data_IF_882658488300
#
_entry.id   IF_882658488300
#
_cell.length_a   1.000
_cell.length_b   1.000
_cell.length_c   1.000
_cell.angle_alpha   90.00
_cell.angle_beta   90.00
_cell.angle_gamma   90.00
#
_symmetry.space_group_name_H-M   'P 1'
#
loop_
_entity.id
_entity.type
_entity.pdbx_description
1 polymer ?
#
# COMPACT_ATOMS: atom_id res chain seq x y z
N UNK A 1 24.02 7.40 8.19
CA UNK A 1 24.05 6.33 8.18
C UNK A 1 22.94 5.34 8.34
N UNK A 2 22.78 4.67 7.23
CA UNK A 2 21.65 3.86 7.58
C UNK A 2 21.96 2.51 8.21
N UNK A 3 20.79 2.29 9.58
CA UNK A 3 20.46 1.17 9.99
C UNK A 3 20.88 0.30 9.32
N UNK A 4 21.87 -0.95 9.62
CA UNK A 4 21.85 -2.48 8.67
C UNK A 4 20.58 -2.73 9.58
N UNK A 5 19.15 -3.13 8.49
CA UNK A 5 18.26 -3.50 8.95
C UNK A 5 18.02 -5.09 8.69
N UNK A 6 18.00 -5.62 9.80
CA UNK A 6 18.62 -7.12 10.24
C UNK A 6 16.80 -7.57 11.32
N UNK A 7 16.59 -9.00 10.69
CA UNK A 7 14.94 -9.30 10.93
C UNK A 7 16.02 -10.34 11.80
N UNK A 8 14.72 -10.57 13.04
CA UNK A 8 14.65 -11.11 13.88
C UNK A 8 15.60 -13.05 13.92
N UNK A 9 15.78 -13.48 14.29
CA UNK A 9 16.61 -14.76 14.43
C UNK A 9 15.76 -15.95 14.36
N UNK A 10 14.64 -15.88 14.50
CA UNK A 10 13.12 -16.48 14.63
C UNK A 10 11.79 -16.26 13.28
N UNK A 11 12.24 -14.67 12.86
CA UNK A 11 11.31 -14.10 11.93
C UNK A 11 10.38 -15.39 11.34
N UNK A 12 11.16 -16.04 10.60
CA UNK A 12 10.44 -17.34 9.51
C UNK A 12 8.50 -18.18 10.64
N UNK A 13 9.54 -18.56 11.95
CA UNK A 13 8.57 -19.14 12.93
C UNK A 13 7.46 -18.00 13.16
N UNK A 14 7.92 -17.10 13.55
CA UNK A 14 6.96 -15.91 13.99
C UNK A 14 6.02 -15.41 12.99
N UNK A 15 6.81 -15.22 12.03
CA UNK A 15 5.58 -15.06 10.95
C UNK A 15 4.63 -16.26 10.52
N UNK A 16 5.31 -17.15 10.48
CA UNK A 16 4.22 -18.07 10.53
C UNK A 16 3.02 -18.42 11.82
N UNK A 17 3.47 -18.32 12.83
CA UNK A 17 2.73 -18.08 14.00
C UNK A 17 1.43 -16.86 14.02
N UNK A 18 1.79 -15.81 13.82
CA UNK A 18 1.14 -14.55 13.62
C UNK A 18 0.28 -14.24 12.01
N UNK A 19 0.76 -15.04 10.88
CA UNK A 19 -0.71 -15.32 9.74
C UNK A 19 -1.21 -16.17 10.19
N UNK A 20 -1.18 -17.44 10.74
CA UNK A 20 -1.96 -18.59 11.44
C UNK A 20 -2.93 -17.74 12.30
N UNK A 21 -2.84 -16.81 13.35
CA UNK A 21 -3.65 -16.16 13.81
C UNK A 21 -4.37 -15.37 13.01
N UNK A 22 -4.46 -15.17 11.69
CA UNK A 22 -5.18 -13.88 10.95
C UNK A 22 -5.96 -14.95 9.94
N UNK A 23 -4.85 -15.11 9.32
CA UNK A 23 -5.45 -16.54 8.12
C UNK A 23 -4.58 -17.68 7.94
N UNK A 24 -4.74 -18.65 8.13
CA UNK A 24 -3.63 -20.08 8.16
C UNK A 24 -3.37 -20.43 6.64
N UNK A 25 -3.92 -20.31 5.74
CA UNK A 25 -4.26 -20.56 4.55
C UNK A 25 -3.50 -19.45 3.64
N UNK A 26 -2.40 -18.47 4.47
CA UNK A 26 -1.69 -17.82 3.70
C UNK A 26 -0.37 -17.98 4.65
N UNK A 27 -0.63 -18.44 5.92
CA UNK A 27 0.81 -18.81 6.29
C UNK A 27 2.25 -19.59 5.71
N UNK A 28 1.67 -20.16 4.69
CA UNK A 28 3.65 -20.75 4.46
C UNK A 28 3.78 -19.40 3.24
N UNK A 29 2.69 -18.84 2.59
CA UNK A 29 3.20 -17.75 1.88
C UNK A 29 3.96 -16.53 2.46
N UNK A 30 3.42 -16.29 3.49
CA UNK A 30 4.05 -15.30 4.69
C UNK A 30 4.81 -15.53 4.68
N UNK A 31 5.23 -17.08 5.28
CA UNK A 31 6.50 -17.59 6.12
C UNK A 31 7.46 -17.40 4.78
N UNK A 32 7.55 -17.79 3.39
CA UNK A 32 8.25 -17.33 2.14
C UNK A 32 8.72 -16.11 2.67
N UNK A 33 8.21 -15.68 2.51
CA UNK A 33 8.21 -13.77 2.17
C UNK A 33 8.88 -13.44 3.19
N UNK A 34 9.12 -13.73 4.16
CA UNK A 34 9.65 -13.43 5.66
C UNK A 34 10.76 -13.88 5.31
N UNK A 35 11.08 -15.06 5.50
CA UNK A 35 12.32 -15.50 4.73
C UNK A 35 12.85 -15.10 3.63
N UNK A 36 13.01 -14.80 2.55
CA UNK A 36 13.46 -13.85 1.81
C UNK A 36 13.55 -12.42 2.29
N UNK A 37 12.98 -11.70 3.01
CA UNK A 37 13.51 -10.31 3.52
C UNK A 37 14.44 -10.14 4.42
N UNK A 38 14.21 -11.44 5.06
CA UNK A 38 15.11 -12.23 5.75
C UNK A 38 16.63 -12.15 5.31
N UNK A 39 16.59 -12.76 4.02
CA UNK A 39 17.62 -12.86 3.56
C UNK A 39 18.58 -10.88 3.04
N UNK A 40 17.40 -10.58 2.26
CA UNK A 40 17.17 -9.67 1.66
C UNK A 40 16.53 -8.14 2.36
N UNK A 41 16.93 -7.66 3.39
CA UNK A 41 16.60 -6.90 4.29
C UNK A 41 16.43 -4.90 3.26
N UNK A 42 17.45 -5.09 2.67
CA UNK A 42 17.09 -3.93 1.44
C UNK A 42 16.03 -4.03 0.75
N UNK A 43 15.33 -5.14 0.33
CA UNK A 43 14.12 -5.28 -0.46
C UNK A 43 12.58 -4.67 0.01
N UNK A 44 13.00 -4.90 1.67
CA UNK A 44 12.15 -4.90 2.48
C UNK A 44 11.42 -3.18 2.29
N UNK A 45 9.95 -2.83 1.81
CA UNK A 45 9.61 -1.41 1.99
C UNK A 45 9.76 -0.97 3.32
N UNK A 46 9.74 0.37 3.02
CA UNK A 46 10.15 1.46 4.53
C UNK A 46 8.84 1.56 4.46
N UNK A 47 8.29 1.53 5.95
CA UNK A 47 7.33 1.45 6.21
C UNK A 47 6.67 3.52 6.84
N UNK A 48 5.22 3.42 6.12
CA UNK A 48 5.05 5.02 6.02
C UNK A 48 5.50 5.62 7.27
N UNK A 49 5.06 5.08 8.74
CA UNK A 49 4.91 5.76 10.02
C UNK A 49 6.43 5.08 10.50
N UNK A 50 6.78 6.65 11.11
CA UNK A 50 7.98 6.83 12.19
C UNK A 50 8.11 5.89 12.82
N UNK A 51 7.13 5.46 13.99
CA UNK A 51 7.19 4.65 14.52
C UNK A 51 7.83 3.00 14.26
N UNK A 52 7.38 2.68 12.86
CA UNK A 52 7.45 1.26 12.47
C UNK A 52 9.05 1.16 11.88
N UNK A 53 9.20 2.45 11.26
CA UNK A 53 10.57 2.37 10.65
C UNK A 53 11.65 2.53 11.20
N UNK A 54 11.37 2.48 12.60
CA UNK A 54 12.54 2.38 13.92
C UNK A 54 12.30 0.58 14.12
N UNK A 55 11.27 -0.15 13.66
CA UNK A 55 11.06 -1.48 14.44
C UNK A 55 11.54 -2.29 13.26
N UNK A 56 11.89 -1.80 11.95
CA UNK A 56 11.79 -2.81 10.69
C UNK A 56 12.62 -4.12 11.18
N UNK A 57 12.19 -5.10 10.75
CA UNK A 57 12.19 -6.77 10.97
C UNK A 57 12.62 -7.42 12.40
N UNK A 58 11.59 -6.39 13.45
CA UNK A 58 11.37 -6.62 15.03
C UNK A 58 10.07 -7.43 14.37
N UNK A 59 9.45 -7.87 15.54
CA UNK A 59 8.21 -8.38 15.63
C UNK A 59 7.31 -7.95 15.60
N UNK A 60 7.10 -6.58 16.06
CA UNK A 60 5.88 -5.63 15.73
C UNK A 60 5.67 -5.32 13.90
N UNK A 61 7.18 -5.13 13.73
CA UNK A 61 6.81 -4.74 12.56
C UNK A 61 6.81 -6.75 11.25
N UNK A 62 6.90 -7.36 11.76
CA UNK A 62 6.06 -9.06 11.45
C UNK A 62 4.74 -9.19 11.85
N UNK A 63 4.49 -8.70 12.47
CA UNK A 63 2.87 -8.43 12.81
C UNK A 63 2.07 -7.44 11.72
N UNK A 64 2.63 -6.56 12.05
CA UNK A 64 2.54 -5.50 11.14
C UNK A 64 2.51 -5.74 9.65
N UNK A 65 3.28 -6.27 8.97
CA UNK A 65 3.05 -6.91 7.68
C UNK A 65 2.16 -8.19 7.37
N UNK A 66 2.52 -9.15 8.63
CA UNK A 66 1.02 -10.09 8.47
C UNK A 66 -0.21 -9.45 8.15
N UNK A 67 -0.61 -8.45 8.64
CA UNK A 67 -2.13 -7.54 8.93
C UNK A 67 -2.09 -7.05 7.37
N UNK A 68 -0.88 -6.58 7.03
CA UNK A 68 -0.91 -5.70 5.62
C UNK A 68 -1.48 -6.67 4.74
N UNK A 69 -0.69 -7.99 4.70
CA UNK A 69 -0.31 -8.90 3.57
C UNK A 69 -1.92 -9.75 3.26
N UNK A 70 -2.34 -9.63 4.74
CA UNK A 70 -4.01 -10.39 4.40
C UNK A 70 -4.82 -9.47 3.94
N UNK A 71 -4.98 -8.01 4.38
CA UNK A 71 -5.53 -7.27 4.08
C UNK A 71 -5.48 -6.49 2.44
N UNK A 72 -4.43 -6.61 2.49
CA UNK A 72 -4.09 -6.43 0.57
C UNK A 72 -4.60 -7.58 -0.48
N UNK A 73 -5.19 -8.28 0.34
CA UNK A 73 -6.16 -9.91 -0.80
C UNK A 73 -7.25 -9.90 -0.57
N UNK A 74 -7.70 -8.66 0.37
CA UNK A 74 -9.35 -8.63 0.35
C UNK A 74 -9.69 -7.94 -0.64
N UNK A 75 -11.12 -8.42 -1.16
CA UNK A 75 -11.34 -7.43 -2.89
C UNK A 75 -11.56 -5.83 -2.39
N UNK A 76 -10.64 -4.66 -2.94
CA UNK A 76 -11.12 -3.57 -2.40
C UNK A 76 -11.79 -2.75 -3.49
N UNK A 77 -13.14 -2.52 -3.33
CA UNK A 77 -13.39 -1.32 -4.51
C UNK A 77 -13.03 0.02 -4.47
N UNK A 78 -12.29 0.33 -5.48
CA UNK A 78 -12.29 1.85 -5.52
C UNK A 78 -13.28 2.74 -5.11
N UNK A 79 -12.97 3.43 -4.13
CA UNK A 79 -13.53 4.94 -3.82
C UNK A 79 -13.39 5.82 -4.90
N UNK A 80 -14.67 6.54 -4.84
CA UNK A 80 -14.57 7.90 -5.67
C UNK A 80 -13.47 9.07 -5.58
N UNK A 81 -12.66 9.22 -5.99
CA UNK A 81 -11.89 10.15 -5.64
C UNK A 81 -12.40 11.50 -5.32
N UNK A 82 -12.20 11.96 -3.89
CA UNK A 82 -12.18 13.33 -3.45
C UNK A 82 -11.49 14.16 -3.58
N UNK A 83 -10.46 14.58 -4.30
CA UNK A 83 -9.66 15.24 -5.18
C UNK A 83 -10.44 16.50 -5.54
N UNK A 84 -10.00 18.22 -4.89
CA UNK A 84 -10.78 19.15 -5.68
C UNK A 84 -10.25 19.35 -7.28
N UNK A 85 -11.10 19.26 -8.61
CA UNK A 85 -10.72 19.51 -9.48
C UNK A 85 -9.90 20.63 -9.92
N UNK A 86 -8.63 20.92 -10.46
CA UNK A 86 -8.39 21.95 -11.14
C UNK A 86 -8.86 23.09 -12.06
N UNK A 87 -9.34 24.10 -12.02
CA UNK A 87 -10.35 25.04 -12.54
C UNK A 87 -10.04 25.18 -13.82
N UNK A 88 -8.03 25.01 -14.06
CA UNK A 88 -7.62 25.37 -15.32
C UNK A 88 -7.96 24.20 -16.53
N UNK A 89 -8.04 23.03 -15.73
CA UNK A 89 -8.53 21.91 -16.78
C UNK A 89 -9.48 22.37 -17.55
N UNK A 90 -10.99 22.96 -16.84
CA UNK A 90 -11.83 23.42 -17.59
C UNK A 90 -11.52 24.60 -18.35
N UNK A 91 -10.63 25.62 -18.25
CA UNK A 91 -10.77 26.43 -18.72
C UNK A 91 -9.69 25.94 -20.30
N UNK A 92 -9.16 25.73 -20.20
CA UNK A 92 -7.99 24.46 -21.31
C UNK A 92 -8.91 24.07 -22.12
N UNK A 93 -10.35 22.78 -21.63
CA UNK A 93 -10.90 22.34 -22.80
C UNK A 93 -11.98 22.93 -23.12
N UNK A 94 -12.63 24.43 -22.48
CA UNK A 94 -13.17 25.36 -22.94
C UNK A 94 -12.51 26.15 -24.32
N UNK A 95 -11.09 26.43 -24.19
CA UNK A 95 -10.40 27.49 -24.77
C UNK A 95 -9.75 26.69 -25.96
N UNK A 96 -9.47 25.79 -25.87
CA UNK A 96 -8.32 24.72 -26.41
C UNK A 96 -9.25 23.53 -27.35
N UNK A 97 -10.21 23.54 -27.23
CA UNK A 97 -10.32 21.99 -27.25
C UNK A 97 -12.07 22.79 -27.78
N UNK A 98 -12.69 23.78 -27.68
CA UNK A 98 -14.09 24.08 -28.11
C UNK A 98 -15.21 23.32 -27.95
N UNK A 99 -14.99 22.86 -26.80
CA UNK A 99 -16.08 22.09 -25.29
C UNK A 99 -16.63 23.17 -25.01
N UNK A 100 -18.38 23.42 -25.30
CA UNK A 100 -19.17 24.08 -24.45
C UNK A 100 -19.27 24.02 -23.20
N UNK A 101 -19.54 25.05 -22.82
CA UNK A 101 -19.57 24.88 -21.02
C UNK A 101 -20.44 24.39 -20.13
N UNK A 102 -21.69 24.17 -20.81
CA UNK A 102 -22.74 23.14 -20.58
C UNK A 102 -22.23 22.05 -20.37
N UNK A 103 -21.28 21.43 -21.29
CA UNK A 103 -20.51 20.03 -20.79
C UNK A 103 -19.39 19.74 -19.81
N UNK A 104 -18.88 21.07 -19.78
CA UNK A 104 -17.81 20.65 -18.46
C UNK A 104 -17.99 20.33 -17.50
N UNK A 105 -18.77 20.39 -16.76
CA UNK A 105 -18.92 19.75 -15.50
C UNK A 105 -19.48 18.53 -15.75
N UNK A 106 -20.77 17.85 -16.17
CA UNK A 106 -20.63 16.59 -16.83
C UNK A 106 -18.78 16.01 -17.30
N UNK A 107 -18.32 16.69 -17.69
CA UNK A 107 -16.94 16.13 -18.34
C UNK A 107 -15.76 16.07 -17.32
N UNK A 108 -15.77 17.03 -16.27
CA UNK A 108 -15.44 17.28 -14.69
C UNK A 108 -15.69 15.57 -14.04
N UNK A 109 -16.87 15.47 -14.11
CA UNK A 109 -17.63 14.43 -13.02
C UNK A 109 -16.89 12.91 -13.68
N UNK A 110 -17.18 12.92 -14.78
CA UNK A 110 -17.00 11.57 -15.73
C UNK A 110 -15.11 11.77 -15.64
N UNK A 111 -14.41 12.69 -16.04
CA UNK A 111 -13.30 12.26 -15.89
C UNK A 111 -12.40 11.67 -14.78
N UNK A 112 -13.51 12.50 -13.42
CA UNK A 112 -13.06 11.74 -12.35
C UNK A 112 -13.63 10.22 -11.60
N UNK A 113 -14.22 9.78 -12.32
CA UNK A 113 -14.25 8.13 -12.38
C UNK A 113 -13.70 7.50 -13.39
N UNK A 114 -12.83 8.01 -14.74
CA UNK A 114 -12.29 7.56 -15.24
C UNK A 114 -10.93 6.88 -14.81
#
# INVERSE_FOLDING_TARGET
MSKETSFVKNAEELAKQKMDAINPELSSKFKFLIKFLSQFPEACSKPRSKKMQNKVGQEEHIEYLARSFHESRLPRKPTPPTTVPDEVVSIVLNISFNIQPENLERIKEEHRFS
#
